data_IF_609774247782
#
_entry.id   IF_609774247782
#
_cell.length_a   1.000
_cell.length_b   1.000
_cell.length_c   1.000
_cell.angle_alpha   90.00
_cell.angle_beta   90.00
_cell.angle_gamma   90.00
#
_symmetry.space_group_name_H-M   'P 1'
#
loop_
_entity.id
_entity.type
_entity.pdbx_description
1 polymer ?
#
# COMPACT_ATOMS: atom_id res chain seq x y z
N UNK A 1 10.50 -22.14 3.21
CA UNK A 1 10.49 -22.15 1.75
C UNK A 1 9.74 -23.06 1.14
N UNK A 2 8.85 -22.43 0.31
CA UNK A 2 7.60 -23.56 -0.34
C UNK A 2 7.92 -24.69 -1.27
N UNK A 3 9.67 -25.02 -1.50
CA UNK A 3 10.00 -25.80 -2.31
C UNK A 3 9.78 -26.00 -3.36
N UNK A 4 9.50 -24.64 -4.28
CA UNK A 4 9.49 -23.76 -5.90
C UNK A 4 10.07 -23.04 -5.53
N UNK A 5 11.16 -22.77 -6.47
CA UNK A 5 11.90 -21.42 -6.82
C UNK A 5 11.02 -20.30 -7.41
N UNK A 6 10.35 -20.99 -8.28
CA UNK A 6 9.09 -19.60 -8.75
C UNK A 6 8.34 -18.99 -7.36
N UNK A 7 7.49 -19.89 -6.96
CA UNK A 7 6.87 -19.65 -5.69
C UNK A 7 7.82 -18.54 -4.76
N UNK A 8 8.87 -19.14 -4.48
CA UNK A 8 9.64 -18.47 -3.58
C UNK A 8 10.02 -17.08 -4.79
N UNK A 9 10.23 -16.41 -5.56
CA UNK A 9 10.59 -15.53 -6.81
C UNK A 9 9.43 -14.56 -7.01
N UNK A 10 7.87 -14.97 -6.63
CA UNK A 10 6.97 -14.33 -6.60
C UNK A 10 6.39 -14.04 -5.33
N UNK A 11 6.74 -14.74 -4.30
CA UNK A 11 6.67 -14.24 -3.17
C UNK A 11 7.83 -13.17 -2.19
N UNK A 12 9.10 -13.70 -2.67
CA UNK A 12 10.34 -12.51 -2.22
C UNK A 12 10.59 -11.76 -3.11
N UNK A 13 10.13 -10.81 -3.25
CA UNK A 13 10.01 -9.60 -4.54
C UNK A 13 11.32 -8.53 -4.41
N UNK A 14 11.91 -8.43 -5.15
CA UNK A 14 13.05 -7.22 -5.31
C UNK A 14 12.35 -5.87 -5.55
N UNK A 15 12.36 -5.25 -4.41
CA UNK A 15 11.56 -3.93 -4.40
C UNK A 15 11.33 -2.81 -6.04
N UNK A 16 12.68 -3.43 -6.82
CA UNK A 16 12.77 -2.74 -7.93
C UNK A 16 11.23 -3.63 -8.93
N UNK A 17 11.09 -4.45 -8.64
CA UNK A 17 10.01 -5.66 -9.06
C UNK A 17 8.88 -4.81 -10.18
N UNK A 18 8.69 -4.36 -8.94
CA UNK A 18 7.38 -3.48 -9.55
C UNK A 18 7.49 -2.71 -10.13
N UNK A 19 8.26 -1.64 -9.89
CA UNK A 19 8.78 -0.26 -10.62
C UNK A 19 9.21 -0.74 -12.06
N UNK A 20 10.16 -1.70 -12.22
CA UNK A 20 10.02 -1.90 -13.80
C UNK A 20 9.22 -2.71 -14.26
N UNK A 21 8.44 -3.85 -14.12
CA UNK A 21 6.61 -4.34 -14.76
C UNK A 21 5.83 -2.75 -14.69
N UNK A 22 5.58 -2.09 -13.98
CA UNK A 22 4.23 -1.35 -14.36
C UNK A 22 4.59 -0.05 -14.32
N UNK A 23 5.89 0.32 -14.18
CA UNK A 23 6.06 1.90 -14.59
C UNK A 23 5.91 2.03 -16.48
N UNK A 24 6.40 0.60 -17.32
CA UNK A 24 6.16 0.80 -18.93
C UNK A 24 4.91 0.64 -19.32
N UNK A 25 3.98 -0.09 -18.21
CA UNK A 25 3.11 -0.18 -18.17
C UNK A 25 1.64 1.35 -18.31
N UNK A 26 2.08 2.24 -17.23
CA UNK A 26 1.88 3.15 -17.29
C UNK A 26 2.49 4.50 -18.43
N UNK A 27 2.48 4.40 -18.50
CA UNK A 27 3.46 5.22 -19.47
C UNK A 27 3.27 4.78 -21.47
N UNK A 28 3.36 3.00 -21.46
CA UNK A 28 2.29 3.12 -22.77
C UNK A 28 0.84 3.04 -22.69
N UNK A 29 0.42 3.23 -21.76
CA UNK A 29 -1.20 3.56 -21.38
C UNK A 29 -1.54 5.21 -21.58
N UNK A 30 -0.61 6.05 -21.08
CA UNK A 30 -0.58 7.19 -21.51
C UNK A 30 -0.40 7.79 -22.91
N UNK A 31 0.74 7.09 -23.03
CA UNK A 31 1.20 7.89 -24.41
C UNK A 31 0.56 7.32 -25.69
N UNK A 32 -0.35 5.98 -25.56
CA UNK A 32 -1.56 5.46 -25.83
C UNK A 32 -2.93 6.33 -26.40
N UNK A 33 -3.22 6.95 -25.11
CA UNK A 33 -4.27 7.58 -24.93
C UNK A 33 -3.89 9.29 -25.78
N UNK A 34 -2.91 9.13 -25.70
CA UNK A 34 -2.98 10.90 -26.08
C UNK A 34 -2.62 10.71 -27.46
N UNK A 35 -2.47 9.36 -27.89
CA UNK A 35 -2.38 9.21 -29.56
C UNK A 35 -3.68 9.48 -29.85
N UNK A 36 -4.88 9.15 -29.46
CA UNK A 36 -6.15 8.62 -29.58
C UNK A 36 -7.09 10.36 -29.68
N UNK A 37 -6.42 11.46 -28.62
CA UNK A 37 -6.81 12.73 -28.29
C UNK A 37 -6.03 13.31 -27.18
N UNK A 38 -6.31 14.78 -27.21
CA UNK A 38 -5.55 15.28 -25.85
C UNK A 38 -6.45 16.00 -24.97
N UNK A 39 -5.85 17.07 -24.23
CA UNK A 39 -6.39 17.84 -23.56
C UNK A 39 -6.68 17.64 -22.09
N UNK A 40 -7.20 19.11 -20.95
CA UNK A 40 -7.52 18.40 -19.70
C UNK A 40 -8.26 16.99 -19.47
N UNK A 41 -9.65 16.79 -20.47
CA UNK A 41 -9.78 15.81 -19.82
C UNK A 41 -9.38 14.68 -19.95
N UNK A 42 -8.27 13.91 -20.24
CA UNK A 42 -7.01 13.08 -20.25
C UNK A 42 -6.48 13.02 -18.96
N UNK A 43 -6.02 14.35 -18.82
CA UNK A 43 -5.51 14.32 -17.04
C UNK A 43 -6.60 14.18 -16.02
N UNK A 44 -7.99 14.65 -15.99
CA UNK A 44 -8.82 14.47 -15.30
C UNK A 44 -9.03 12.79 -15.10
N UNK A 45 -9.38 11.99 -15.78
CA UNK A 45 -9.28 10.63 -15.99
C UNK A 45 -8.08 10.38 -15.37
N UNK A 46 -6.64 10.78 -15.65
CA UNK A 46 -5.45 10.37 -14.81
C UNK A 46 -5.68 10.44 -13.48
N UNK A 47 -6.17 11.63 -13.10
CA UNK A 47 -6.68 11.67 -11.38
C UNK A 47 -7.55 11.07 -10.59
N UNK A 48 -8.41 10.83 -11.42
CA UNK A 48 -9.72 9.60 -11.24
C UNK A 48 -9.11 8.37 -10.84
N UNK A 49 -8.21 7.84 -12.25
CA UNK A 49 -7.66 6.60 -11.22
C UNK A 49 -6.46 6.37 -10.41
N UNK A 50 -6.05 7.71 -9.99
CA UNK A 50 -5.26 7.61 -9.08
C UNK A 50 -5.82 8.32 -7.63
N UNK A 51 -7.13 8.99 -7.77
CA UNK A 51 -7.80 8.45 -7.14
C UNK A 51 -8.85 7.12 -6.14
N UNK A 52 -9.15 6.84 -7.54
CA UNK A 52 -9.34 5.65 -7.20
C UNK A 52 -8.71 4.01 -6.80
N UNK A 53 -7.01 4.12 -7.19
CA UNK A 53 -6.28 3.70 -6.32
C UNK A 53 -6.18 3.67 -4.73
N UNK A 54 -6.22 4.95 -4.34
CA UNK A 54 -6.29 5.15 -2.97
C UNK A 54 -7.38 4.87 -2.20
N UNK A 55 -8.60 4.61 -2.72
CA UNK A 55 -9.54 4.22 -2.55
C UNK A 55 -9.42 2.46 -1.79
N UNK A 56 -8.76 2.10 -3.11
CA UNK A 56 -8.14 0.59 -3.24
C UNK A 56 -7.30 0.07 -2.34
N UNK A 57 -6.20 1.00 -1.67
CA UNK A 57 -5.22 0.74 -0.80
C UNK A 57 -5.97 0.74 0.09
N UNK A 58 -6.75 1.58 0.42
CA UNK A 58 -7.54 1.84 1.87
C UNK A 58 -8.42 0.39 1.81
N UNK A 59 -9.00 0.03 1.46
CA UNK A 59 -10.24 -1.05 1.25
C UNK A 59 -9.29 -2.66 0.57
N UNK A 60 -8.17 -2.44 0.25
CA UNK A 60 -7.78 -3.72 -0.05
C UNK A 60 -6.64 -3.81 1.42
N UNK A 61 -5.91 -2.73 1.92
CA UNK A 61 -5.47 -3.55 3.16
C UNK A 61 -6.13 -3.73 4.16
N UNK A 62 -7.44 -2.66 4.45
CA UNK A 62 -8.25 -3.49 5.29
C UNK A 62 -8.83 -4.68 5.23
N UNK A 63 -9.75 -4.99 4.12
CA UNK A 63 -10.49 -6.30 3.55
C UNK A 63 -9.73 -7.46 3.74
N UNK A 64 -8.73 -6.99 2.49
CA UNK A 64 -7.77 -8.29 1.79
C UNK A 64 -6.33 -8.12 2.95
N UNK A 65 -5.95 -7.39 3.26
CA UNK A 65 -4.80 -7.78 3.36
C UNK A 65 -5.10 -8.09 4.85
N UNK A 66 -5.13 -7.66 5.62
CA UNK A 66 -6.02 -7.62 7.33
C UNK A 66 -7.00 -8.73 7.08
N UNK A 67 -7.74 -9.74 6.21
CA UNK A 67 -8.64 -10.95 6.40
C UNK A 67 -7.58 -11.67 7.18
N UNK A 68 -7.71 -12.32 8.28
CA UNK A 68 -7.08 -13.34 9.02
C UNK A 68 -7.51 -14.38 9.21
N UNK A 69 -7.78 -15.28 8.36
CA UNK A 69 -8.53 -17.06 8.13
C UNK A 69 -7.49 -17.79 9.09
N UNK A 70 -8.53 -18.10 10.52
CA UNK A 70 -7.33 -18.97 11.48
C UNK A 70 -6.53 -20.51 10.62
N UNK A 71 -6.79 -20.83 9.58
CA UNK A 71 -6.62 -22.44 9.49
C UNK A 71 -6.87 -22.64 7.35
N UNK A 72 -6.28 -23.28 6.96
CA UNK A 72 -6.49 -23.53 5.49
C UNK A 72 -5.34 -23.15 4.46
N UNK A 73 -6.15 -22.96 3.24
CA UNK A 73 -5.22 -22.46 2.32
C UNK A 73 -5.75 -20.59 2.35
N UNK A 74 -6.32 -20.38 2.55
CA UNK A 74 -7.06 -18.53 2.80
C UNK A 74 -5.94 -18.16 4.30
N UNK A 75 -5.61 -18.70 4.97
CA UNK A 75 -4.29 -18.76 6.25
C UNK A 75 -3.16 -18.56 5.58
N UNK A 76 -3.09 -19.20 4.68
CA UNK A 76 -1.17 -19.46 4.12
C UNK A 76 -1.59 -18.54 3.03
N UNK A 77 -2.32 -18.11 2.54
CA UNK A 77 -2.36 -16.79 1.42
C UNK A 77 -2.59 -15.65 1.95
N UNK A 78 -3.30 -15.29 2.89
CA UNK A 78 -3.23 -13.85 3.73
C UNK A 78 -1.52 -13.77 4.59
N UNK A 79 -0.98 -14.78 5.03
CA UNK A 79 0.54 -15.38 5.13
C UNK A 79 1.45 -14.51 4.70
N UNK A 80 1.38 -15.02 2.81
CA UNK A 80 2.36 -14.96 1.74
C UNK A 80 1.83 -12.90 1.38
N UNK A 81 0.75 -12.70 1.67
CA UNK A 81 0.19 -11.51 0.89
C UNK A 81 0.66 -10.31 1.85
N UNK A 82 0.53 -10.91 3.28
CA UNK A 82 0.71 -9.54 4.23
C UNK A 82 1.00 -10.13 5.32
N UNK A 83 0.83 -11.12 6.20
CA UNK A 83 0.57 -11.54 7.28
C UNK A 83 2.93 -11.75 7.64
N UNK A 84 2.91 -12.17 6.76
CA UNK A 84 4.91 -12.24 6.65
C UNK A 84 5.47 -10.85 6.72
N UNK A 85 4.83 -9.77 6.47
CA UNK A 85 5.34 -8.53 6.12
C UNK A 85 5.03 -7.90 7.56
N UNK A 86 3.89 -8.06 8.14
CA UNK A 86 3.79 -7.65 10.01
C UNK A 86 4.71 -8.72 11.00
N UNK A 87 5.08 -9.50 10.56
CA UNK A 87 6.18 -10.71 11.29
C UNK A 87 7.68 -10.07 11.13
N UNK A 88 7.80 -9.56 9.90
CA UNK A 88 9.20 -9.30 9.43
C UNK A 88 9.28 -7.78 8.80
N UNK A 89 9.02 -6.89 9.62
CA UNK A 89 8.92 -5.38 8.99
C UNK A 89 9.84 -4.82 8.76
N UNK A 90 11.49 -5.32 8.47
CA UNK A 90 12.49 -5.09 8.34
C UNK A 90 13.03 -6.15 6.93
N UNK A 91 11.90 -6.64 6.72
CA UNK A 91 12.91 -7.02 5.12
C UNK A 91 12.22 -6.40 4.25
N UNK A 92 12.84 -5.54 3.47
CA UNK A 92 12.80 -5.00 2.08
C UNK A 92 12.02 -5.79 0.97
N UNK A 93 11.86 -6.95 1.00
CA UNK A 93 11.26 -8.22 0.05
C UNK A 93 9.89 -8.55 0.58
N UNK A 94 9.49 -7.84 1.42
CA UNK A 94 8.04 -8.42 1.87
C UNK A 94 7.42 -6.90 1.98
N UNK A 95 7.74 -5.92 1.98
CA UNK A 95 6.98 -4.48 1.64
C UNK A 95 6.61 -4.47 0.54
N UNK A 96 6.69 -5.30 -0.47
CA UNK A 96 6.08 -4.20 -1.94
C UNK A 96 4.93 -5.42 -2.02
N UNK A 97 4.40 -5.04 -2.56
CA UNK A 97 2.92 -5.89 -3.31
C UNK A 97 3.50 -6.69 -4.08
N UNK A 98 3.10 -8.10 -3.61
CA UNK A 98 3.77 -9.33 -4.58
C UNK A 98 3.54 -9.44 -5.88
N UNK A 99 3.85 -9.38 -7.07
CA UNK A 99 3.08 -9.70 -8.52
C UNK A 99 2.05 -10.44 -8.78
N UNK A 100 1.95 -11.36 -7.51
CA UNK A 100 0.30 -12.43 -7.33
C UNK A 100 -0.75 -11.66 -7.42
N UNK A 101 -0.44 -10.34 -6.41
CA UNK A 101 -1.62 -9.13 -5.97
C UNK A 101 -1.51 -8.39 -6.98
N UNK A 102 -0.04 -7.65 -7.63
CA UNK A 102 -0.60 -6.38 -8.63
C UNK A 102 -0.88 -6.69 -9.47
N UNK A 103 -0.16 -7.92 -10.36
CA UNK A 103 -1.00 -8.31 -11.79
C UNK A 103 -2.34 -8.72 -12.07
N UNK A 104 -3.00 -8.78 -11.01
CA UNK A 104 -4.38 -9.06 -11.53
C UNK A 104 -5.64 -7.68 -10.88
N UNK A 105 -4.59 -6.95 -9.67
CA UNK A 105 -5.19 -5.36 -9.68
C UNK A 105 -4.97 -4.76 -10.58
N UNK A 106 -3.86 -4.47 -11.21
CA UNK A 106 -3.56 -3.67 -12.18
C UNK A 106 -4.45 -3.81 -13.59
N UNK A 107 -3.76 -5.51 -14.37
CA UNK A 107 -4.63 -5.60 -15.25
C UNK A 107 -6.34 -5.65 -15.62
N UNK A 108 -6.80 -6.02 -14.31
CA UNK A 108 -8.23 -6.13 -13.82
C UNK A 108 -8.61 -4.89 -14.10
N UNK A 109 -8.25 -3.69 -13.31
CA UNK A 109 -8.62 -1.85 -13.39
C UNK A 109 -8.09 -1.83 -15.14
N UNK A 110 -7.25 -2.11 -15.71
CA UNK A 110 -7.45 -1.96 -17.01
C UNK A 110 -8.76 -2.53 -17.88
N UNK A 111 -8.97 -3.90 -17.59
CA UNK A 111 -9.74 -4.51 -18.28
C UNK A 111 -11.31 -3.78 -18.05
N UNK A 112 -11.50 -3.63 -16.25
CA UNK A 112 -12.96 -2.89 -16.31
C UNK A 112 -13.29 -1.74 -16.80
N UNK A 113 -11.83 -0.84 -16.78
CA UNK A 113 -12.31 0.54 -16.79
C UNK A 113 -12.16 0.97 -18.54
N UNK A 114 -11.24 0.20 -19.14
CA UNK A 114 -11.60 0.76 -20.31
C UNK A 114 -12.33 -0.62 -21.62
N UNK A 115 -12.52 -1.58 -21.17
CA UNK A 115 -13.25 -2.56 -21.62
C UNK A 115 -14.49 -2.66 -21.85
N UNK A 116 -14.80 -2.42 -20.09
CA UNK A 116 -16.29 -2.45 -19.78
C UNK A 116 -16.64 -1.53 -19.48
N UNK A 117 -15.92 -0.49 -19.36
CA UNK A 117 -16.46 1.02 -18.50
C UNK A 117 -16.37 1.81 -19.84
N UNK A 118 -15.84 1.74 -20.70
CA UNK A 118 -15.25 2.64 -22.25
C UNK A 118 -14.52 3.67 -21.23
N UNK A 119 -13.90 3.65 -20.59
CA UNK A 119 -12.58 4.49 -19.75
C UNK A 119 -11.48 4.99 -20.57
N UNK A 120 -11.08 6.02 -20.73
CA UNK A 120 -9.41 6.54 -21.54
C UNK A 120 -8.48 5.66 -20.46
N UNK A 121 -7.50 5.18 -21.31
CA UNK A 121 -6.38 4.22 -20.72
C UNK A 121 -5.12 5.14 -19.39
N UNK A 122 -5.46 6.63 -19.74
CA UNK A 122 -5.50 7.40 -18.65
C UNK A 122 -5.90 7.21 -17.46
N UNK A 123 -7.01 6.59 -17.13
CA UNK A 123 -7.50 6.42 -15.80
C UNK A 123 -6.73 5.03 -15.05
N UNK A 124 -6.76 3.84 -16.09
CA UNK A 124 -5.80 2.86 -15.56
C UNK A 124 -4.64 2.95 -15.18
N UNK A 125 -3.67 3.86 -16.11
CA UNK A 125 -2.17 5.00 -15.69
C UNK A 125 -2.32 5.08 -14.86
N UNK A 126 -3.68 6.25 -14.30
CA UNK A 126 -3.29 6.72 -13.39
C UNK A 126 -3.57 6.06 -12.11
N UNK A 127 -3.71 4.79 -12.01
CA UNK A 127 -4.02 4.13 -10.89
C UNK A 127 -3.03 3.04 -11.08
N UNK A 128 -2.42 2.75 -11.72
CA UNK A 128 -1.17 2.30 -11.56
C UNK A 128 0.06 3.03 -11.16
N UNK A 129 -0.36 4.52 -11.28
CA UNK A 129 0.54 5.57 -10.77
C UNK A 129 0.53 5.57 -8.93
N UNK A 130 -0.46 5.48 -8.84
CA UNK A 130 -0.85 5.85 -7.80
C UNK A 130 -0.53 3.89 -6.67
N UNK A 131 -0.30 3.21 -7.14
CA UNK A 131 0.18 2.11 -7.04
C UNK A 131 1.52 2.09 -7.10
N UNK A 132 2.27 2.09 -7.51
CA UNK A 132 3.65 2.49 -7.73
C UNK A 132 4.18 3.24 -6.99
N UNK A 133 3.11 4.52 -6.49
CA UNK A 133 3.35 5.94 -5.33
C UNK A 133 3.41 5.08 -4.11
N UNK A 134 2.28 4.01 -3.69
CA UNK A 134 2.23 3.33 -2.75
C UNK A 134 3.33 2.44 -2.44
N UNK A 135 3.64 1.70 -3.37
CA UNK A 135 4.46 0.60 -2.94
C UNK A 135 6.52 1.13 -2.83
N UNK A 136 6.05 2.55 -3.01
CA UNK A 136 7.22 3.30 -2.94
C UNK A 136 7.26 3.77 -1.57
N UNK A 137 6.34 4.73 -1.21
CA UNK A 137 6.17 5.01 -0.18
C UNK A 137 6.03 3.95 1.64
N UNK A 138 5.60 2.93 1.05
CA UNK A 138 5.50 1.79 2.10
C UNK A 138 6.95 1.34 2.06
N UNK A 139 7.63 1.06 0.92
CA UNK A 139 9.09 0.52 1.19
C UNK A 139 9.95 1.94 1.92
N UNK A 140 9.72 2.94 1.67
CA UNK A 140 10.60 3.97 2.12
C UNK A 140 10.17 4.47 3.76
N UNK A 141 8.83 4.46 4.06
CA UNK A 141 8.41 4.64 5.45
C UNK A 141 9.19 3.53 6.45
N UNK A 142 9.42 2.22 5.94
CA UNK A 142 10.03 1.35 6.63
C UNK A 142 11.36 1.28 7.00
N UNK A 143 12.22 1.41 5.16
CA UNK A 143 13.64 1.54 5.63
C UNK A 143 14.44 2.31 5.30
N UNK A 144 13.67 4.21 4.64
CA UNK A 144 14.19 5.11 4.64
C UNK A 144 14.56 5.67 5.73
N UNK A 145 14.90 7.29 6.03
CA UNK A 145 15.42 8.13 6.92
C UNK A 145 14.29 9.36 6.57
N UNK A 146 13.17 9.40 6.84
CA UNK A 146 12.31 10.93 6.29
C UNK A 146 12.91 11.92 6.53
N UNK A 147 13.42 13.35 5.86
CA UNK A 147 13.45 14.68 6.44
C UNK A 147 12.71 15.42 6.38
N UNK A 148 11.38 15.50 5.83
CA UNK A 148 10.36 16.13 5.55
C UNK A 148 9.52 15.78 6.68
N UNK A 149 8.80 16.89 7.44
CA UNK A 149 7.72 16.68 8.15
C UNK A 149 6.18 15.83 7.76
N UNK A 150 6.40 16.11 6.59
CA UNK A 150 4.98 14.83 5.80
C UNK A 150 5.25 13.07 6.01
N UNK A 151 6.52 13.46 5.79
CA UNK A 151 7.19 12.06 5.57
C UNK A 151 7.33 11.54 6.63
N UNK A 152 7.63 12.17 7.84
CA UNK A 152 7.79 11.24 9.07
C UNK A 152 6.37 11.18 10.06
N UNK A 153 5.89 12.08 9.80
CA UNK A 153 4.52 12.23 10.13
C UNK A 153 4.20 10.90 9.56
N UNK A 154 4.11 10.48 8.13
CA UNK A 154 3.14 9.10 7.64
C UNK A 154 4.24 7.95 8.33
N UNK A 155 5.54 7.91 8.63
CA UNK A 155 6.46 6.86 9.22
C UNK A 155 5.13 6.78 10.57
N UNK A 156 5.27 7.49 11.12
CA UNK A 156 4.84 7.59 12.46
C UNK A 156 3.82 6.60 12.93
N UNK A 157 2.75 7.05 11.63
CA UNK A 157 1.41 6.85 11.31
C UNK A 157 1.53 5.39 10.66
N UNK A 158 2.58 4.89 9.79
CA UNK A 158 2.45 3.59 9.56
C UNK A 158 3.37 2.52 10.51
N UNK A 159 3.84 3.07 11.05
CA UNK A 159 4.66 1.91 12.46
C UNK A 159 3.69 1.59 13.80
N UNK A 160 2.76 2.82 13.62
CA UNK A 160 2.15 2.77 14.96
C UNK A 160 0.73 1.46 14.61
N UNK A 161 0.41 1.47 13.24
CA UNK A 161 0.09 0.50 12.78
C UNK A 161 0.48 -1.32 13.07
N UNK A 162 2.07 -0.87 12.94
CA UNK A 162 2.85 -2.16 12.76
C UNK A 162 2.48 -2.79 14.07
N UNK A 163 3.16 -1.67 15.35
CA UNK A 163 3.44 -1.91 16.32
C UNK A 163 2.93 -1.65 17.84
N UNK A 164 1.41 -0.89 16.90
CA UNK A 164 0.52 -0.36 18.35
C UNK A 164 -1.03 -1.30 17.88
N UNK A 165 -1.25 -0.94 16.88
CA UNK A 165 -3.03 -1.40 16.35
C UNK A 165 -2.98 -1.34 15.03
N UNK A 166 -3.10 -2.61 14.58
CA UNK A 166 -2.97 -3.24 13.54
C UNK A 166 -4.26 -3.37 12.48
N UNK A 167 -5.20 -3.37 13.66
CA UNK A 167 -7.01 -3.06 13.47
C UNK A 167 -7.23 -1.79 12.34
N UNK A 168 -6.18 -0.69 12.78
CA UNK A 168 -6.55 0.75 12.20
C UNK A 168 -5.45 1.49 11.71
N UNK A 169 -5.20 2.21 10.48
CA UNK A 169 -4.27 2.88 10.16
C UNK A 169 -3.72 2.13 8.57
N UNK A 170 -5.11 2.14 8.03
CA UNK A 170 -4.55 1.37 6.63
C UNK A 170 -4.39 2.53 5.70
N UNK A 171 -4.29 3.09 5.81
CA UNK A 171 -3.35 4.37 4.66
C UNK A 171 -2.20 4.75 4.79
N UNK A 172 -1.33 4.20 4.40
CA UNK A 172 -0.01 4.43 3.67
C UNK A 172 0.26 5.78 2.95
N UNK A 173 -0.18 5.31 2.00
CA UNK A 173 0.19 6.93 1.06
C UNK A 173 -1.08 8.21 1.12
N UNK A 174 -2.59 7.22 2.00
CA UNK A 174 -3.49 7.83 1.76
C UNK A 174 -3.94 7.78 2.93
N UNK A 175 -3.48 8.35 4.46
CA UNK A 175 -4.40 7.96 5.42
C UNK A 175 -5.06 8.95 5.58
N UNK A 176 -5.69 10.19 4.78
CA UNK A 176 -6.85 10.79 5.39
C UNK A 176 -8.35 9.59 4.95
N UNK A 177 -8.31 8.92 4.39
CA UNK A 177 -9.41 7.63 4.26
C UNK A 177 -9.33 7.13 5.42
N UNK A 178 -8.51 6.98 6.53
CA UNK A 178 -8.91 6.31 7.74
C UNK A 178 -9.55 7.16 8.65
N UNK A 179 -9.25 8.75 8.53
CA UNK A 179 -9.85 9.97 9.02
C UNK A 179 -11.19 9.55 8.59
N UNK A 180 -11.88 9.84 7.91
CA UNK A 180 -12.97 9.71 6.71
C UNK A 180 -13.48 8.19 7.58
N UNK A 181 -13.50 7.19 7.29
CA UNK A 181 -13.97 5.78 7.48
C UNK A 181 -13.68 5.47 9.44
N UNK A 182 -12.94 6.40 10.03
CA UNK A 182 -12.79 5.97 11.33
C UNK A 182 -11.82 5.42 11.95
N UNK A 183 -11.15 4.95 11.13
CA UNK A 183 -9.68 3.95 11.13
C UNK A 183 -8.96 4.41 11.72
N UNK A 184 -8.78 5.56 12.21
CA UNK A 184 -7.02 6.65 12.15
C UNK A 184 -6.90 5.98 13.55
N UNK A 185 -5.40 6.34 13.68
CA UNK A 185 -4.59 6.50 15.14
C UNK A 185 -4.01 7.35 15.59
N UNK A 186 -4.49 7.61 16.78
CA UNK A 186 -4.27 8.77 17.37
C UNK A 186 -2.74 9.45 18.11
N UNK A 187 -1.98 9.95 18.27
CA UNK A 187 -1.16 9.98 19.01
C UNK A 187 -0.85 10.02 20.16
N UNK A 188 -0.33 9.29 20.89
CA UNK A 188 -0.34 9.09 22.51
C UNK A 188 0.15 10.68 23.08
N UNK A 189 -0.74 11.66 24.25
CA UNK A 189 -0.29 12.51 24.44
C UNK A 189 1.27 12.40 24.98
N UNK A 190 2.34 13.66 24.43
CA UNK A 190 3.58 14.01 25.24
C UNK A 190 3.60 13.47 27.09
N UNK A 191 2.08 13.75 27.57
CA UNK A 191 2.68 13.67 29.19
C UNK A 191 2.56 11.86 29.46
N UNK A 192 2.55 10.99 28.58
CA UNK A 192 2.50 9.74 29.29
C UNK A 192 3.04 8.95 30.07
N UNK A 193 4.66 9.30 29.67
CA UNK A 193 5.89 8.79 29.66
C UNK A 193 6.37 9.50 31.19
N UNK A 194 5.80 10.56 31.79
CA UNK A 194 6.30 11.04 33.02
C UNK A 194 5.44 10.31 34.41
N UNK A 195 4.13 9.62 34.22
CA UNK A 195 3.58 8.96 34.91
C UNK A 195 3.98 8.02 35.36
N UNK A 196 4.53 7.00 34.60
CA UNK A 196 5.35 5.86 35.22
C UNK A 196 6.64 6.08 35.91
N UNK A 197 6.99 6.89 35.27
CA UNK A 197 8.40 6.92 36.09
C UNK A 197 7.82 8.09 37.64
N UNK A 198 7.24 8.71 38.19
CA UNK A 198 6.57 8.96 39.39
C UNK A 198 5.70 8.08 40.14
N UNK A 199 5.34 6.93 39.84
CA UNK A 199 4.73 5.57 40.64
C UNK A 199 6.24 4.61 40.99
N UNK A 200 7.16 4.70 40.20
CA UNK A 200 8.30 3.59 40.70
C UNK A 200 9.48 4.26 41.65
N UNK A 201 9.23 5.38 42.00
CA UNK A 201 10.38 6.50 43.07
C UNK A 201 9.70 6.57 44.35
N UNK A 202 7.79 5.97 44.61
CA UNK A 202 7.75 6.00 45.95
C UNK A 202 7.91 4.34 46.46
N UNK A 203 8.72 3.44 46.53
CA UNK A 203 8.70 2.48 47.36
C UNK A 203 10.14 2.43 47.33
N UNK A 204 10.06 3.32 48.54
CA UNK A 204 11.68 3.32 49.44
C UNK A 204 11.14 3.50 51.03
#
# INVERSE_FOLDING_TARGET
MTGSALLDRIIHVHPVTTSAIFTPVAAAATALAVTKGGGWSLAGWGLAGYVAWTLSEYWGHRIVLHYEPERGFGAKLHYILHGVHHDYPQDARRSILSPLLSIPMVGGTFYLSSVLGDLPLTFGAGYTVGYLAYDLFHLYLHHGKPKNRLLRTLREYHMRHHFRDDTKGFGISAPYWDELFGTSIARLPRGGQSARAATSGRAA
#
